data_IF_897255546399
#
_entry.id   IF_897255546399
#
_cell.length_a   1.000
_cell.length_b   1.000
_cell.length_c   1.000
_cell.angle_alpha   90.00
_cell.angle_beta   90.00
_cell.angle_gamma   90.00
#
_symmetry.space_group_name_H-M   'P 1'
#
loop_
_entity.id
_entity.type
_entity.pdbx_description
1 polymer ?
#
# COMPACT_ATOMS: atom_id res chain seq x y z
N UNK A 1 24.84 6.05 -6.78
CA UNK A 1 23.79 5.65 -8.13
C UNK A 1 22.47 6.78 -7.97
N UNK A 2 21.79 6.66 -9.15
CA UNK A 2 20.71 7.93 -9.21
C UNK A 2 19.63 7.79 -8.48
N UNK A 3 18.84 6.64 -7.36
CA UNK A 3 18.20 6.68 -6.46
C UNK A 3 18.76 6.11 -4.98
N UNK A 4 19.39 5.28 -5.04
CA UNK A 4 20.14 4.80 -4.04
C UNK A 4 21.61 4.59 -3.60
N UNK A 5 22.27 4.62 -2.46
CA UNK A 5 23.37 4.63 -2.26
C UNK A 5 23.90 3.01 -1.71
N UNK A 6 25.57 2.60 -1.75
CA UNK A 6 25.36 1.81 -0.97
C UNK A 6 24.97 -0.02 -0.55
N UNK A 7 24.37 0.22 -2.27
CA UNK A 7 24.28 -1.70 -2.51
C UNK A 7 25.80 -2.71 -1.75
N UNK A 8 25.27 -3.67 -1.28
CA UNK A 8 26.03 -4.35 -1.10
C UNK A 8 24.84 -6.20 -1.15
N UNK A 9 26.23 -7.24 -1.02
CA UNK A 9 25.61 -8.73 -1.33
C UNK A 9 24.58 -8.50 -0.16
N UNK A 10 24.69 -8.43 0.93
CA UNK A 10 24.37 -8.65 2.00
C UNK A 10 22.84 -7.91 2.02
N UNK A 11 22.99 -6.90 1.86
CA UNK A 11 21.62 -5.47 1.07
C UNK A 11 20.80 -6.59 0.26
N UNK A 12 21.05 -7.01 -0.72
CA UNK A 12 20.12 -8.02 -2.05
C UNK A 12 19.93 -9.11 -1.18
N UNK A 13 20.96 -10.12 -0.19
CA UNK A 13 20.41 -11.21 0.40
C UNK A 13 19.00 -10.73 1.01
N UNK A 14 19.31 -9.53 2.17
CA UNK A 14 18.37 -8.73 3.13
C UNK A 14 17.41 -8.79 2.32
N UNK A 15 17.27 -8.04 1.30
CA UNK A 15 15.80 -7.88 0.27
C UNK A 15 15.12 -9.24 -0.15
N UNK A 16 15.81 -10.08 -0.97
CA UNK A 16 15.52 -11.45 -1.28
C UNK A 16 14.38 -12.17 0.02
N UNK A 17 15.06 -12.39 1.02
CA UNK A 17 14.84 -12.62 2.43
C UNK A 17 13.27 -12.19 2.59
N UNK A 18 13.44 -10.74 2.60
CA UNK A 18 12.36 -10.35 3.32
C UNK A 18 11.10 -10.29 2.16
N UNK A 19 11.58 -10.41 0.73
CA UNK A 19 10.39 -10.67 -0.36
C UNK A 19 9.45 -11.98 0.04
N UNK A 20 10.47 -12.77 0.44
CA UNK A 20 9.82 -14.18 0.55
C UNK A 20 9.23 -14.34 1.66
N UNK A 21 9.43 -13.73 2.69
CA UNK A 21 9.01 -13.68 3.81
C UNK A 21 7.66 -13.02 3.96
N UNK A 22 7.30 -11.77 3.25
CA UNK A 22 6.38 -11.20 3.17
C UNK A 22 5.54 -11.97 2.33
N UNK A 23 5.67 -12.96 1.06
CA UNK A 23 4.98 -13.57 0.21
C UNK A 23 4.30 -14.73 0.55
N UNK A 24 4.85 -15.20 1.27
CA UNK A 24 4.85 -16.95 2.32
C UNK A 24 4.20 -16.44 3.35
N UNK A 25 4.35 -15.48 4.06
CA UNK A 25 3.24 -14.90 5.23
C UNK A 25 2.00 -14.38 5.00
N UNK A 26 2.04 -13.42 3.56
CA UNK A 26 1.04 -13.16 2.31
C UNK A 26 -0.02 -14.77 1.91
N UNK A 27 0.65 -15.24 1.66
CA UNK A 27 -0.31 -16.21 1.47
C UNK A 27 -0.77 -17.80 1.97
N UNK A 28 0.13 -17.50 2.98
CA UNK A 28 -0.39 -18.49 4.32
C UNK A 28 -1.18 -17.49 4.85
N UNK A 29 -2.01 -16.51 5.22
CA UNK A 29 -2.70 -15.83 5.65
C UNK A 29 -3.75 -15.60 4.66
N UNK A 30 -3.89 -14.96 3.95
CA UNK A 30 -4.29 -15.34 2.68
C UNK A 30 -5.57 -16.68 2.35
N UNK A 31 -4.72 -17.86 2.54
CA UNK A 31 -5.53 -18.95 2.56
C UNK A 31 -6.18 -19.64 3.74
N UNK A 32 -5.77 -19.10 5.03
CA UNK A 32 -6.32 -19.66 6.25
C UNK A 32 -6.62 -19.13 6.70
N UNK A 33 -8.21 -19.07 7.42
CA UNK A 33 -8.95 -17.86 8.47
C UNK A 33 -7.97 -18.35 9.56
N UNK A 34 -7.47 -19.35 10.21
CA UNK A 34 -6.96 -19.36 11.32
C UNK A 34 -6.14 -18.52 11.70
N UNK A 35 -5.11 -19.13 10.62
CA UNK A 35 -3.85 -18.00 10.29
C UNK A 35 -3.88 -16.43 10.54
N UNK A 36 -4.57 -16.00 9.13
CA UNK A 36 -5.27 -14.66 9.58
C UNK A 36 -5.76 -13.92 11.23
N UNK A 37 -6.37 -14.80 11.77
CA UNK A 37 -6.54 -14.49 13.17
C UNK A 37 -5.37 -14.20 14.13
N UNK A 38 -4.72 -15.47 14.10
CA UNK A 38 -3.63 -15.56 14.66
C UNK A 38 -2.56 -14.14 14.39
N UNK A 39 -2.52 -13.86 13.12
CA UNK A 39 -1.43 -13.00 12.26
C UNK A 39 -1.83 -11.87 12.64
N UNK A 40 -2.72 -11.43 12.91
CA UNK A 40 -3.67 -10.35 12.66
C UNK A 40 -4.34 -9.28 13.69
N UNK A 41 -4.49 -10.63 14.47
CA UNK A 41 -5.36 -10.67 15.94
C UNK A 41 -4.24 -10.29 16.82
N UNK A 42 -4.20 -12.09 17.23
CA UNK A 42 -3.61 -12.30 18.49
C UNK A 42 -1.76 -11.78 18.30
N UNK A 43 -1.36 -12.19 17.53
CA UNK A 43 0.03 -11.83 17.39
C UNK A 43 0.27 -10.19 17.75
N UNK A 44 -0.52 -9.63 17.12
CA UNK A 44 -0.42 -7.79 17.46
C UNK A 44 -0.85 -7.63 18.67
N UNK A 45 -1.84 -8.15 19.33
CA UNK A 45 -2.36 -8.28 20.22
C UNK A 45 -1.06 -8.31 21.31
N UNK A 46 -0.43 -10.01 21.50
CA UNK A 46 0.73 -10.07 22.02
C UNK A 46 1.85 -8.86 21.89
N UNK A 47 2.17 -8.63 21.08
CA UNK A 47 3.03 -7.07 20.86
C UNK A 47 2.73 -5.89 21.27
N UNK A 48 1.57 -5.47 21.25
CA UNK A 48 1.18 -4.62 21.77
C UNK A 48 1.03 -4.26 23.26
N UNK A 49 1.52 -5.70 23.91
CA UNK A 49 0.66 -5.96 25.47
C UNK A 49 2.75 -5.69 26.20
N UNK A 50 3.70 -6.85 25.17
CA UNK A 50 4.82 -7.18 25.89
C UNK A 50 5.91 -6.75 24.94
N UNK A 51 6.04 -6.17 23.39
CA UNK A 51 6.68 -6.52 22.54
C UNK A 51 7.39 -4.84 22.32
N UNK A 52 5.94 -4.22 21.53
CA UNK A 52 6.16 -3.07 21.00
C UNK A 52 6.99 -2.03 22.05
N UNK A 53 6.20 -2.05 23.45
CA UNK A 53 6.69 -0.74 24.68
C UNK A 53 7.87 -1.23 24.65
N UNK A 54 8.73 -2.08 24.93
CA UNK A 54 10.51 -1.90 24.61
C UNK A 54 10.73 -1.47 23.72
N UNK A 55 10.37 -2.12 22.19
CA UNK A 55 10.94 -1.78 20.98
C UNK A 55 11.07 -0.79 20.26
N UNK A 56 9.28 0.23 20.59
CA UNK A 56 9.41 2.04 20.03
C UNK A 56 10.28 2.69 21.02
N UNK A 57 10.86 2.15 22.26
CA UNK A 57 11.94 3.59 22.63
C UNK A 57 13.28 3.29 22.23
N UNK A 58 13.49 2.77 20.88
CA UNK A 58 14.67 3.12 20.00
C UNK A 58 14.46 4.17 19.44
N UNK A 59 15.76 4.79 19.44
CA UNK A 59 15.96 6.58 18.84
C UNK A 59 15.14 6.73 17.34
N UNK A 60 14.99 5.79 16.68
CA UNK A 60 14.66 5.65 15.28
C UNK A 60 13.15 5.50 15.59
N UNK A 61 12.35 5.25 16.65
CA UNK A 61 10.75 5.51 16.96
C UNK A 61 10.29 5.87 17.82
N UNK A 62 10.82 6.73 19.10
CA UNK A 62 10.90 7.15 20.10
C UNK A 62 9.92 8.36 19.80
N UNK A 63 8.80 8.41 20.79
CA UNK A 63 8.29 9.39 20.63
C UNK A 63 7.27 9.32 19.23
N UNK A 64 7.77 8.45 17.95
CA UNK A 64 6.94 8.37 16.66
C UNK A 64 5.53 8.24 16.81
N UNK A 65 4.67 8.80 17.30
CA UNK A 65 3.21 8.27 16.89
C UNK A 65 2.77 7.73 15.52
N UNK A 66 3.16 8.24 14.60
CA UNK A 66 2.77 7.69 13.15
C UNK A 66 3.12 6.46 13.25
N UNK A 67 4.63 5.63 14.00
CA UNK A 67 4.49 4.26 13.71
C UNK A 67 3.30 3.52 14.23
N UNK A 68 3.13 3.63 15.52
CA UNK A 68 1.66 3.71 16.09
C UNK A 68 0.96 3.12 14.88
N UNK A 69 -0.11 4.85 15.14
CA UNK A 69 -1.15 5.04 14.37
C UNK A 69 -0.73 4.17 12.29
N UNK A 70 0.31 4.02 11.85
CA UNK A 70 0.27 3.37 10.83
C UNK A 70 0.10 1.59 11.13
N UNK A 71 0.84 1.08 11.92
CA UNK A 71 0.42 -0.10 12.34
C UNK A 71 -0.72 -0.60 12.73
N UNK A 72 -1.49 0.42 13.43
CA UNK A 72 -3.34 -0.29 14.08
C UNK A 72 -3.97 0.64 12.98
N UNK A 73 -4.15 1.28 11.83
CA UNK A 73 -4.62 1.49 10.61
C UNK A 73 -4.00 0.57 9.38
N UNK A 74 -3.15 -0.04 9.56
CA UNK A 74 -3.30 -1.18 8.53
C UNK A 74 -3.88 -2.44 9.18
N UNK A 75 -4.03 -3.03 10.63
CA UNK A 75 -4.46 -3.90 10.91
C UNK A 75 -5.54 -3.75 10.72
N UNK A 76 -6.54 -2.54 11.16
CA UNK A 76 -7.82 -2.14 11.20
C UNK A 76 -8.49 -2.61 9.78
N UNK A 77 -7.48 -2.04 8.21
CA UNK A 77 -8.12 -2.09 7.33
C UNK A 77 -8.20 -3.63 6.70
N UNK A 78 -6.88 -4.50 7.69
CA UNK A 78 -6.67 -6.01 7.08
C UNK A 78 -7.88 -6.67 8.29
N UNK A 79 -8.17 -6.50 9.32
CA UNK A 79 -9.24 -6.77 10.04
C UNK A 79 -11.06 -7.08 9.77
N UNK A 80 -11.20 -5.88 9.20
CA UNK A 80 -12.31 -5.06 8.43
C UNK A 80 -12.27 -5.61 7.00
N UNK A 81 -11.40 -6.08 5.86
CA UNK A 81 -11.19 -7.22 5.09
C UNK A 81 -11.35 -8.58 5.31
N UNK A 82 -11.08 -9.00 6.17
CA UNK A 82 -11.17 -9.95 6.97
C UNK A 82 -12.70 -10.64 7.11
N UNK A 83 -13.53 -9.60 7.94
CA UNK A 83 -14.89 -9.52 8.03
C UNK A 83 -15.47 -9.42 6.89
N UNK A 84 -15.04 -8.52 5.82
CA UNK A 84 -16.27 -9.08 4.63
C UNK A 84 -15.80 -10.56 4.29
N UNK A 85 -14.78 -11.02 4.65
CA UNK A 85 -14.59 -12.17 3.91
C UNK A 85 -15.01 -13.53 4.23
N UNK A 86 -15.26 -13.31 5.63
CA UNK A 86 -15.85 -14.91 6.19
C UNK A 86 -16.96 -14.24 6.91
N UNK A 87 -17.18 -13.19 6.98
CA UNK A 87 -19.15 -12.86 7.13
C UNK A 87 -20.11 -12.96 6.16
N UNK A 88 -20.51 -13.51 5.88
CA UNK A 88 -21.76 -13.42 4.95
C UNK A 88 -22.81 -12.39 5.48
N UNK A 89 -23.31 -11.88 6.86
CA UNK A 89 -24.02 -11.02 6.94
C UNK A 89 -23.41 -9.35 6.05
N UNK A 90 -21.74 -9.78 6.61
CA UNK A 90 -21.32 -8.22 5.86
C UNK A 90 -21.07 -8.48 3.89
N UNK A 91 -21.10 -9.26 3.50
CA UNK A 91 -20.97 -9.31 2.03
C UNK A 91 -22.43 -8.58 1.70
N UNK A 92 -23.43 -9.01 2.27
CA UNK A 92 -24.94 -8.58 1.54
C UNK A 92 -24.98 -7.12 2.84
N UNK A 93 -24.36 -6.40 3.07
CA UNK A 93 -24.34 -5.03 3.68
C UNK A 93 -23.47 -4.27 2.81
N UNK A 94 -24.60 -3.69 2.31
CA UNK A 94 -24.04 -2.29 0.97
C UNK A 94 -22.91 -1.38 1.89
N UNK A 95 -23.39 -0.79 2.95
CA UNK A 95 -22.91 0.06 3.80
C UNK A 95 -21.45 -0.25 4.53
N UNK A 96 -21.10 -1.32 4.82
CA UNK A 96 -19.97 -1.84 5.06
C UNK A 96 -19.40 -2.38 3.98
N UNK A 97 -19.46 -2.31 2.58
CA UNK A 97 -18.98 -2.41 0.82
C UNK A 97 -18.10 -1.53 0.68
N UNK A 98 -18.70 -0.29 1.52
CA UNK A 98 -18.06 0.61 0.94
C UNK A 98 -16.12 0.94 2.01
N UNK A 99 -15.97 0.32 3.28
CA UNK A 99 -15.13 -0.07 3.97
C UNK A 99 -13.85 -0.06 3.36
N UNK A 100 -13.38 -0.72 2.36
CA UNK A 100 -12.42 -0.76 1.44
C UNK A 100 -12.36 0.64 0.76
N UNK A 101 -13.09 1.24 0.76
CA UNK A 101 -12.91 2.48 -0.38
C UNK A 101 -12.25 3.49 0.77
N UNK A 102 -13.46 3.66 2.04
CA UNK A 102 -13.08 4.71 2.74
C UNK A 102 -11.47 4.44 3.67
N UNK A 103 -11.19 3.28 3.97
CA UNK A 103 -9.90 3.35 4.54
C UNK A 103 -8.90 3.53 3.52
N UNK A 104 -8.88 3.07 2.58
CA UNK A 104 -7.94 3.07 1.39
C UNK A 104 -7.82 4.79 1.09
N UNK A 105 -8.77 5.74 0.61
CA UNK A 105 -8.90 6.98 0.55
C UNK A 105 -8.25 7.84 1.48
N UNK A 106 -8.52 7.28 3.20
CA UNK A 106 -8.04 8.10 4.48
C UNK A 106 -6.22 7.55 4.22
N UNK A 107 -5.87 6.51 3.90
CA UNK A 107 -4.63 6.20 4.22
C UNK A 107 -3.76 7.19 2.91
N UNK A 108 -4.79 7.65 1.78
CA UNK A 108 -3.88 8.23 0.57
C UNK A 108 -3.94 9.73 0.96
N UNK A 109 -5.12 10.18 1.51
CA UNK A 109 -5.53 11.49 2.14
C UNK A 109 -3.93 12.31 2.83
N UNK A 110 -3.67 11.10 4.26
CA UNK A 110 -2.80 11.27 5.34
C UNK A 110 -1.47 11.63 4.29
N UNK A 111 -1.37 10.80 3.58
CA UNK A 111 0.17 10.64 2.73
C UNK A 111 0.08 12.32 1.77
N UNK A 112 -0.81 12.04 0.98
CA UNK A 112 -0.86 13.85 0.35
C UNK A 112 -1.09 14.94 1.40
N UNK A 113 -1.61 14.81 2.49
CA UNK A 113 -1.35 15.45 3.88
C UNK A 113 0.42 16.14 3.80
N UNK A 114 1.08 14.66 4.29
CA UNK A 114 2.57 14.79 4.64
C UNK A 114 3.43 15.28 3.29
N UNK A 115 2.72 14.93 1.89
CA UNK A 115 3.76 15.52 0.97
C UNK A 115 3.66 17.50 1.16
N UNK A 116 2.49 17.89 1.12
CA UNK A 116 2.25 19.17 1.32
C UNK A 116 3.17 19.60 2.78
N UNK A 117 2.31 19.20 4.00
CA UNK A 117 3.62 19.27 4.91
C UNK A 117 4.79 19.49 4.57
N UNK A 118 5.76 18.77 4.09
CA UNK A 118 7.01 18.64 3.67
C UNK A 118 7.29 19.99 2.78
N UNK A 119 6.69 19.89 2.07
CA UNK A 119 7.20 20.78 0.77
C UNK A 119 7.99 21.95 1.50
N UNK A 120 7.50 22.55 2.74
CA UNK A 120 8.49 23.82 3.21
C UNK A 120 9.46 23.89 4.00
N UNK A 121 9.61 22.30 4.23
CA UNK A 121 11.15 21.72 4.77
C UNK A 121 12.59 22.13 4.01
N UNK A 122 13.70 22.73 4.87
CA UNK A 122 14.90 22.78 4.14
C UNK A 122 15.66 21.88 4.73
N UNK A 123 15.67 20.81 4.76
CA UNK A 123 16.43 19.90 4.95
C UNK A 123 17.06 19.73 6.72
N UNK A 124 15.80 19.32 7.31
CA UNK A 124 15.58 19.25 8.30
C UNK A 124 15.40 17.75 8.91
N UNK A 125 16.28 17.25 9.68
CA UNK A 125 16.35 15.91 10.55
C UNK A 125 15.05 16.24 11.60
N UNK A 126 14.23 14.99 11.56
CA UNK A 126 12.62 14.99 12.25
C UNK A 126 12.86 13.03 12.65
N UNK A 127 12.46 12.99 13.48
CA UNK A 127 13.01 11.64 14.35
C UNK A 127 13.32 11.15 13.80
N UNK A 128 15.01 11.05 13.06
CA UNK A 128 16.25 10.37 12.53
C UNK A 128 15.58 9.77 11.35
N UNK A 129 14.75 10.56 10.76
CA UNK A 129 14.53 10.99 8.91
C UNK A 129 14.92 12.33 8.69
N UNK A 130 15.83 12.43 7.54
CA UNK A 130 16.37 13.77 7.13
C UNK A 130 15.15 14.14 5.73
N UNK A 131 14.39 15.17 6.41
CA UNK A 131 13.36 15.49 5.46
C UNK A 131 13.58 17.16 4.48
N UNK A 132 13.49 16.56 3.21
CA UNK A 132 14.00 17.53 2.52
C UNK A 132 12.42 18.13 1.44
N UNK A 133 11.98 19.31 1.28
CA UNK A 133 10.63 19.64 0.21
C UNK A 133 11.02 20.38 -0.64
N UNK A 134 10.05 20.23 -1.69
CA UNK A 134 10.21 20.99 -2.47
C UNK A 134 9.10 20.38 -3.72
N UNK A 135 9.00 21.27 -5.09
CA UNK A 135 7.69 20.92 -5.96
C UNK A 135 7.50 19.74 -6.16
N UNK A 136 8.55 18.68 -5.79
CA UNK A 136 8.48 17.25 -6.26
C UNK A 136 7.37 16.82 -5.07
N UNK A 137 7.09 17.38 -4.22
CA UNK A 137 6.00 17.27 -2.93
C UNK A 137 4.47 17.30 -3.16
N UNK A 138 4.39 18.58 -4.30
CA UNK A 138 3.59 19.36 -4.70
C UNK A 138 2.96 18.61 -6.22
N UNK A 139 3.73 17.83 -6.67
CA UNK A 139 3.16 17.15 -7.85
C UNK A 139 2.68 15.49 -7.67
N UNK A 140 3.34 14.98 -6.16
CA UNK A 140 3.05 13.80 -5.59
C UNK A 140 1.83 13.91 -5.17
N UNK A 141 1.77 15.08 -4.15
CA UNK A 141 0.45 15.71 -3.06
C UNK A 141 -0.69 15.50 -4.25
N UNK A 142 -0.50 16.31 -5.99
CA UNK A 142 -1.61 16.01 -6.26
C UNK A 142 -1.80 15.01 -7.33
N UNK A 143 -1.03 13.63 -7.61
CA UNK A 143 -1.26 12.62 -7.47
C UNK A 143 -1.42 11.60 -7.08
N UNK A 144 -1.43 11.91 -5.90
CA UNK A 144 -1.70 11.52 -4.77
C UNK A 144 -3.72 11.48 -5.00
N UNK A 145 -4.31 12.48 -4.75
CA UNK A 145 -5.42 13.17 -5.13
C UNK A 145 -5.95 12.92 -6.11
N UNK A 146 -5.26 12.23 -7.58
CA UNK A 146 -5.90 12.12 -8.72
C UNK A 146 -5.96 10.65 -8.36
N UNK A 147 -4.81 9.79 -7.54
CA UNK A 147 -5.47 8.14 -7.24
C UNK A 147 -6.85 7.91 -6.66
N UNK A 148 -6.94 9.01 -5.67
CA UNK A 148 -8.44 8.74 -4.81
C UNK A 148 -9.57 9.19 -6.01
N UNK A 149 -9.69 10.07 -6.76
CA UNK A 149 -10.26 10.70 -7.45
C UNK A 149 -10.72 9.41 -8.75
N UNK A 150 -9.45 8.31 -8.84
CA UNK A 150 -9.66 7.73 -10.05
C UNK A 150 -10.32 6.73 -9.33
N UNK A 151 -10.43 6.08 -7.85
CA UNK A 151 -11.22 4.81 -7.32
C UNK A 151 -12.67 5.03 -7.93
N UNK A 152 -12.87 3.71 -8.54
CA UNK A 152 -14.06 3.22 -9.33
C UNK A 152 -14.73 2.07 -8.72
N UNK A 153 -16.33 1.91 -8.91
CA UNK A 153 -16.59 0.70 -8.61
C UNK A 153 -16.98 0.88 -6.89
N UNK A 154 -17.44 2.12 -6.25
CA UNK A 154 -17.86 1.86 -4.96
C UNK A 154 -18.38 0.82 -4.52
N UNK A 155 -18.22 0.12 -3.70
CA UNK A 155 -18.89 -0.96 -2.79
C UNK A 155 -19.36 -2.04 -3.40
N UNK A 156 -18.89 -1.97 -5.10
CA UNK A 156 -19.34 -3.22 -5.74
C UNK A 156 -17.86 -4.49 -5.28
N UNK A 157 -17.92 -4.79 -4.28
CA UNK A 157 -16.78 -5.71 -3.31
C UNK A 157 -17.46 -6.71 -3.64
N UNK A 158 -16.91 -7.92 -4.50
CA UNK A 158 -17.13 -9.53 -4.10
C UNK A 158 -15.80 -10.60 -3.57
N UNK A 159 -16.53 -11.91 -3.20
CA UNK A 159 -15.79 -12.57 -2.36
C UNK A 159 -15.48 -13.36 -4.14
N UNK A 160 -14.52 -13.82 -4.35
CA UNK A 160 -14.01 -14.96 -5.07
C UNK A 160 -14.18 -16.42 -4.49
N UNK A 161 -15.00 -17.46 -5.44
CA UNK A 161 -15.09 -18.33 -5.43
C UNK A 161 -14.71 -19.76 -5.39
N UNK A 162 -13.00 -19.40 -5.05
CA UNK A 162 -11.94 -20.15 -4.74
C UNK A 162 -11.78 -20.63 -3.69
N UNK A 163 -10.77 -21.41 -3.12
CA UNK A 163 -10.89 -21.83 -1.61
C UNK A 163 -10.37 -20.51 -0.90
N UNK A 164 -9.41 -19.61 -1.13
CA UNK A 164 -9.20 -18.52 -0.70
C UNK A 164 -9.65 -17.35 -0.15
N UNK A 165 -11.36 -17.44 -0.74
CA UNK A 165 -12.22 -16.95 -0.83
C UNK A 165 -11.79 -15.59 -0.26
N UNK A 166 -11.04 -14.41 -1.56
CA UNK A 166 -10.39 -13.04 -1.51
C UNK A 166 -11.44 -12.26 -1.91
N UNK A 167 -11.14 -11.05 -1.17
CA UNK A 167 -11.84 -9.73 -1.31
C UNK A 167 -11.31 -9.30 -2.36
N UNK A 168 -12.32 -9.24 -3.50
CA UNK A 168 -11.92 -8.58 -5.13
C UNK A 168 -12.57 -7.66 -5.29
N UNK A 169 -12.45 -6.78 -5.79
CA UNK A 169 -11.43 -5.34 -5.96
C UNK A 169 -12.04 -5.45 -7.79
N UNK A 170 -12.91 -6.02 -8.88
CA UNK A 170 -12.67 -6.09 -10.27
C UNK A 170 -12.48 -5.00 -10.60
N UNK A 171 -12.96 -3.92 -10.67
CA UNK A 171 -12.62 -2.52 -11.36
C UNK A 171 -11.09 -1.93 -10.79
N UNK A 172 -10.74 -1.81 -9.97
CA UNK A 172 -9.10 -1.81 -10.00
C UNK A 172 -8.63 -2.81 -10.86
N UNK A 173 -8.17 -2.12 -12.22
CA UNK A 173 -7.54 -2.44 -12.98
C UNK A 173 -5.81 -2.23 -12.90
N UNK A 174 -4.85 -2.92 -13.71
CA UNK A 174 -3.41 -3.09 -13.81
C UNK A 174 -2.99 -1.68 -13.21
N UNK A 175 -3.61 -0.46 -14.29
CA UNK A 175 -2.85 0.82 -14.95
C UNK A 175 -3.29 1.58 -13.53
N UNK A 176 -4.77 1.08 -13.22
CA UNK A 176 -4.55 1.89 -11.43
C UNK A 176 -3.52 1.54 -10.24
N UNK A 177 -3.68 0.02 -10.87
CA UNK A 177 -2.36 -0.30 -9.56
C UNK A 177 -1.38 0.28 -9.82
N UNK A 178 -1.01 0.00 -11.22
CA UNK A 178 0.60 0.75 -11.31
C UNK A 178 0.70 1.91 -10.50
N UNK A 179 -0.59 3.10 -11.10
CA UNK A 179 -0.36 4.47 -10.80
C UNK A 179 -0.46 4.95 -9.22
N UNK A 180 -1.51 3.89 -8.59
CA UNK A 180 -0.82 4.13 -7.31
C UNK A 180 0.32 3.59 -6.89
N UNK A 181 0.98 2.55 -7.18
CA UNK A 181 2.09 2.13 -6.69
C UNK A 181 3.28 2.67 -6.85
N UNK A 182 3.33 3.89 -8.26
CA UNK A 182 4.51 4.78 -8.84
C UNK A 182 3.98 6.49 -7.71
N UNK A 183 2.58 6.94 -7.26
CA UNK A 183 2.29 7.38 -6.61
C UNK A 183 3.28 6.95 -5.24
N UNK A 184 2.94 5.90 -4.66
CA UNK A 184 3.14 5.56 -3.35
C UNK A 184 4.75 5.12 -3.21
N UNK A 185 5.48 4.99 -3.85
CA UNK A 185 6.84 4.92 -3.90
C UNK A 185 7.41 6.36 -3.92
N UNK A 186 6.98 7.46 -4.75
CA UNK A 186 7.28 8.28 -4.58
C UNK A 186 7.11 9.31 -3.16
N UNK A 187 5.98 8.95 -3.12
CA UNK A 187 5.70 9.33 -1.41
C UNK A 187 6.58 9.09 -0.62
N UNK A 188 6.92 7.56 -0.36
CA UNK A 188 7.85 7.09 0.90
C UNK A 188 9.44 7.16 0.05
N UNK A 189 9.73 7.81 -0.60
CA UNK A 189 11.04 8.66 -1.17
C UNK A 189 11.02 9.98 -0.90
N UNK A 190 10.28 10.68 -0.83
CA UNK A 190 9.81 11.87 -0.97
C UNK A 190 9.63 12.57 0.94
N UNK A 191 8.75 11.58 1.46
CA UNK A 191 8.17 11.52 2.98
C UNK A 191 8.94 10.61 3.99
N UNK A 192 9.96 9.42 3.86
CA UNK A 192 10.40 8.72 4.73
C UNK A 192 11.68 8.25 3.58
N UNK A 193 12.53 9.09 3.49
CA UNK A 193 13.69 8.60 2.71
C UNK A 193 14.47 7.55 2.96
N UNK A 194 14.78 7.61 4.31
CA UNK A 194 16.08 6.51 4.53
C UNK A 194 15.18 5.04 5.32
N UNK A 195 13.70 5.04 5.13
CA UNK A 195 13.24 3.57 5.49
C UNK A 195 12.99 3.42 3.68
N UNK A 196 12.67 4.34 3.01
CA UNK A 196 12.13 3.96 0.93
C UNK A 196 12.34 2.82 0.56
N UNK A 197 13.68 2.65 0.81
CA UNK A 197 13.66 0.98 -0.16
C UNK A 197 12.92 0.21 0.50
N UNK A 198 12.67 -0.39 1.27
CA UNK A 198 12.16 -1.08 2.07
C UNK A 198 10.30 -1.15 1.70
N UNK A 199 10.08 0.09 2.80
CA UNK A 199 8.91 1.02 2.38
C UNK A 199 8.07 0.92 1.28
N UNK A 200 8.76 1.51 0.13
CA UNK A 200 8.39 1.97 -1.11
C UNK A 200 8.87 0.30 -2.03
N UNK A 201 10.05 0.44 -2.64
CA UNK A 201 10.47 -0.69 -3.09
C UNK A 201 9.85 -2.45 -3.24
N UNK A 202 10.69 -2.62 -1.75
CA UNK A 202 10.61 -4.23 -1.73
C UNK A 202 8.96 -4.41 -1.06
N UNK A 203 8.22 -3.33 -0.11
CA UNK A 203 6.77 -3.52 0.05
C UNK A 203 5.68 -3.61 -1.31
N UNK A 204 6.30 -2.77 -1.79
CA UNK A 204 5.32 -2.23 -2.91
C UNK A 204 5.24 -3.31 -4.07
N UNK A 205 6.62 -4.23 -4.24
CA UNK A 205 7.08 -4.96 -5.24
C UNK A 205 6.19 -6.54 -4.78
N UNK A 206 6.20 -6.69 -4.03
CA UNK A 206 5.34 -7.60 -3.35
C UNK A 206 3.67 -7.22 -3.04
N UNK A 207 3.13 -7.02 -3.40
CA UNK A 207 1.72 -6.47 -3.31
C UNK A 207 1.67 -6.48 -4.91
N UNK A 208 2.49 -5.85 -5.99
CA UNK A 208 2.13 -5.94 -7.13
C UNK A 208 2.27 -7.34 -7.52
N UNK A 209 3.35 -8.33 -7.72
CA UNK A 209 3.64 -9.28 -7.41
C UNK A 209 2.28 -10.46 -7.41
N UNK A 210 2.12 -10.21 -6.35
CA UNK A 210 0.58 -11.15 -5.56
C UNK A 210 -0.55 -10.44 -6.34
N UNK A 211 -0.73 -9.52 -6.60
CA UNK A 211 -1.87 -9.08 -7.78
C UNK A 211 -1.92 -9.08 -8.67
N UNK A 212 -1.02 -9.63 -9.48
CA UNK A 212 -0.93 -9.52 -10.86
C UNK A 212 -0.52 -11.30 -11.24
N UNK A 213 -0.02 -12.14 -9.58
CA UNK A 213 0.20 -13.78 -10.39
C UNK A 213 -1.58 -14.51 -9.72
N UNK A 214 -0.73 -14.55 -8.49
CA UNK A 214 -2.18 -15.72 -7.52
C UNK A 214 -3.10 -14.84 -7.14
N UNK A 215 -3.46 -13.49 -6.75
CA UNK A 215 -4.27 -12.78 -6.55
C UNK A 215 -4.99 -11.78 -6.85
N UNK A 216 -5.17 -11.99 -8.13
CA UNK A 216 -5.94 -11.53 -9.56
C UNK A 216 -7.51 -10.53 -8.68
N UNK A 217 -7.45 -9.51 -8.70
CA UNK A 217 -8.27 -8.51 -8.61
C UNK A 217 -8.35 -8.31 -7.14
N UNK A 218 -7.96 -8.65 -6.36
CA UNK A 218 -7.33 -8.93 -4.44
C UNK A 218 -6.64 -8.04 -4.29
N UNK A 219 -5.85 -6.78 -5.17
CA UNK A 219 -5.14 -6.24 -4.92
C UNK A 219 -5.25 -5.11 -3.53
N UNK A 220 -6.01 -4.83 -3.22
CA UNK A 220 -6.15 -4.30 -2.01
C UNK A 220 -6.13 -4.77 -1.11
N UNK A 221 -6.34 -5.97 -0.71
CA UNK A 221 -6.30 -7.20 -0.15
C UNK A 221 -4.81 -7.47 0.32
N UNK A 222 -4.25 -7.96 -0.55
CA UNK A 222 -2.75 -8.07 -0.80
C UNK A 222 -2.10 -7.04 -0.21
N UNK A 223 -2.49 -5.52 -0.71
CA UNK A 223 -1.79 -4.51 -0.28
C UNK A 223 -1.89 -3.90 1.52
N UNK A 224 -3.21 -4.57 1.70
CA UNK A 224 -3.48 -3.90 3.27
C UNK A 224 -2.52 -5.64 3.82
N UNK A 225 -2.60 -6.91 3.57
CA UNK A 225 -2.03 -7.49 4.73
C UNK A 225 -0.50 -7.52 4.50
N UNK A 226 0.19 -6.89 3.27
CA UNK A 226 1.54 -6.92 3.72
C UNK A 226 1.89 -6.06 3.84
N UNK A 227 1.04 -4.82 4.25
CA UNK A 227 1.47 -3.23 5.04
C UNK A 227 0.90 -3.72 6.17
N UNK A 228 0.53 -4.74 6.86
CA UNK A 228 0.31 -4.79 8.19
C UNK A 228 1.39 -5.94 8.48
N UNK A 229 2.08 -6.63 8.06
CA UNK A 229 2.82 -7.28 7.88
C UNK A 229 4.44 -7.08 8.38
N UNK A 230 4.59 -5.85 7.24
CA UNK A 230 5.56 -4.77 7.44
C UNK A 230 5.44 -4.08 8.34
N UNK A 231 4.58 -3.55 8.72
CA UNK A 231 4.45 -2.32 9.85
C UNK A 231 4.78 -2.95 10.88
N UNK A 232 4.41 -4.23 11.45
CA UNK A 232 4.61 -5.08 12.68
C UNK A 232 6.12 -5.50 12.94
N UNK A 233 6.81 -5.69 11.58
CA UNK A 233 8.10 -6.16 11.71
C UNK A 233 8.65 -4.74 11.89
N UNK A 234 9.00 -3.36 11.41
CA UNK A 234 9.22 -2.61 11.11
C UNK A 234 9.32 -2.15 13.03
N UNK A 235 7.89 -2.14 13.83
CA UNK A 235 7.70 -1.26 14.99
C UNK A 235 8.42 -2.73 15.97
N UNK A 236 8.40 -3.69 15.20
CA UNK A 236 9.62 -4.97 16.44
C UNK A 236 10.99 -4.86 16.08
N UNK A 237 11.27 -4.18 15.18
CA UNK A 237 13.02 -4.52 14.54
C UNK A 237 12.73 -2.70 14.18
N UNK A 238 12.95 -1.65 14.82
CA UNK A 238 12.90 -0.27 14.24
C UNK A 238 14.27 0.03 13.99
N UNK A 239 15.62 -0.65 14.17
CA UNK A 239 16.91 -0.55 13.43
C UNK A 239 17.27 -1.03 12.30
N UNK A 240 16.17 -2.11 11.56
CA UNK A 240 16.49 -2.85 10.45
C UNK A 240 17.18 -1.68 9.04
N UNK A 241 16.13 -0.86 9.26
CA UNK A 241 16.24 0.11 7.86
C UNK A 241 17.51 1.16 7.99
N UNK A 242 17.90 1.49 9.28
CA UNK A 242 18.74 2.81 9.75
C UNK A 242 20.03 2.10 10.03
N UNK A 243 20.21 1.38 10.84
CA UNK A 243 21.72 1.18 11.56
C UNK A 243 21.97 -0.24 11.59
N UNK A 244 21.51 -1.04 10.24
CA UNK A 244 21.86 -2.58 10.30
C UNK A 244 22.74 -2.58 9.25
N UNK A 245 23.76 -3.84 8.60
CA UNK A 245 24.13 -4.21 7.55
C UNK A 245 23.01 -4.33 6.36
N UNK A 246 21.47 -3.96 6.73
CA UNK A 246 20.83 -4.48 5.55
C UNK A 246 20.37 -2.44 5.20
N UNK A 247 20.61 -1.69 5.71
CA UNK A 247 20.20 -0.25 5.23
C UNK A 247 20.65 -0.05 4.21
N UNK A 248 20.14 0.50 3.51
CA UNK A 248 20.28 1.23 2.02
C UNK A 248 19.41 2.56 1.82
N UNK A 249 20.59 3.26 1.54
CA UNK A 249 20.57 4.57 1.54
C UNK A 249 20.46 5.60 0.50
N UNK A 250 19.40 6.22 0.32
CA UNK A 250 19.11 7.38 -0.84
C UNK A 250 19.73 8.09 -1.20
N UNK A 251 19.96 8.86 -2.60
CA UNK A 251 20.67 9.92 -2.57
C UNK A 251 20.55 11.01 -1.68
N UNK A 252 19.66 11.45 -1.47
CA UNK A 252 18.71 12.97 -1.07
C UNK A 252 18.55 13.52 -1.96
N UNK A 253 19.25 13.41 -2.95
CA UNK A 253 19.46 14.59 -4.27
C UNK A 253 18.05 15.11 -4.95
N UNK A 254 17.74 16.35 -5.93
CA UNK A 254 16.83 16.14 -5.80
C UNK A 254 16.31 16.26 -7.11
N UNK A 255 16.97 15.66 -8.05
CA UNK A 255 16.42 15.34 -9.29
C UNK A 255 15.58 13.56 -9.28
N UNK A 256 16.11 12.70 -8.48
CA UNK A 256 15.69 11.44 -8.55
C UNK A 256 14.20 11.37 -7.73
N UNK A 257 14.31 12.51 -6.97
CA UNK A 257 13.12 13.03 -6.06
C UNK A 257 11.99 13.90 -7.42
N UNK A 258 11.84 14.60 -7.87
CA UNK A 258 11.83 15.18 -9.05
C UNK A 258 11.17 14.28 -10.15
N UNK A 259 11.48 13.28 -10.40
CA UNK A 259 11.92 12.28 -12.09
C UNK A 259 10.68 11.12 -10.94
N UNK A 260 10.89 11.05 -9.87
CA UNK A 260 9.73 10.15 -9.31
C UNK A 260 8.02 11.01 -8.88
N UNK A 261 8.36 11.87 -9.20
CA UNK A 261 6.85 13.03 -8.64
C UNK A 261 5.98 13.20 -10.27
N UNK A 262 7.11 13.30 -10.79
CA UNK A 262 6.53 13.33 -12.74
C UNK A 262 5.92 12.55 -12.75
N UNK A 263 6.92 11.22 -12.86
CA UNK A 263 6.15 9.91 -13.35
C UNK A 263 5.03 9.65 -12.98
N UNK A 264 4.80 9.41 -11.75
CA UNK A 264 4.07 9.44 -10.44
C UNK A 264 2.47 10.60 -11.21
N UNK A 265 2.96 11.35 -11.28
CA UNK A 265 1.79 12.76 -11.93
C UNK A 265 1.55 12.38 -13.17
N UNK A 266 2.29 12.00 -14.01
CA UNK A 266 1.91 11.72 -15.88
C UNK A 266 1.10 10.85 -15.58
N UNK A 267 1.40 9.49 -14.98
CA UNK A 267 1.12 8.34 -15.56
C UNK A 267 -0.69 8.03 -14.20
N UNK A 268 -0.55 9.19 -13.25
CA UNK A 268 -1.86 9.05 -12.70
C UNK A 268 -2.81 10.04 -13.33
N UNK A 269 -2.58 11.18 -14.24
CA UNK A 269 -2.96 11.79 -15.09
C UNK A 269 -3.75 11.03 -16.32
N UNK A 270 -2.50 10.30 -16.80
CA UNK A 270 -3.42 9.15 -17.62
C UNK A 270 -4.32 8.31 -17.13
N UNK A 271 -4.28 7.72 -16.07
CA UNK A 271 -5.38 7.20 -15.55
C UNK A 271 -6.44 7.59 -15.52
N UNK A 272 -6.69 9.20 -15.25
CA UNK A 272 -7.64 9.73 -15.28
C UNK A 272 -8.25 10.55 -16.41
N UNK A 273 -7.35 10.35 -17.49
CA UNK A 273 -7.70 10.96 -18.79
C UNK A 273 -8.94 9.78 -19.31
N UNK A 274 -8.16 8.31 -19.27
CA UNK A 274 -9.11 6.65 -19.64
C UNK A 274 -10.34 6.53 -18.63
N UNK A 275 -10.09 7.19 -17.21
CA UNK A 275 -11.61 7.04 -16.88
C UNK A 275 -12.41 7.81 -17.46
N UNK A 276 -11.92 9.14 -17.81
CA UNK A 276 -13.27 10.19 -18.14
C UNK A 276 -13.46 10.00 -19.62
N UNK A 277 -12.52 9.31 -20.49
CA UNK A 277 -12.98 9.14 -21.84
C UNK A 277 -13.89 7.44 -21.79
N UNK A 278 -14.01 6.86 -20.73
CA UNK A 278 -14.79 5.21 -20.64
C UNK A 278 -15.96 6.00 -19.78
N UNK A 279 -16.01 7.19 -18.60
CA UNK A 279 -17.14 7.46 -18.45
C UNK A 279 -18.07 7.87 -19.75
N UNK A 280 -17.30 8.67 -20.66
CA UNK A 280 -18.29 9.37 -21.76
C UNK A 280 -18.35 8.67 -22.64
N UNK A 281 -17.96 7.45 -22.97
CA UNK A 281 -17.81 6.37 -23.83
C UNK A 281 -18.84 5.79 -23.66
N UNK A 282 -19.44 5.30 -22.55
CA UNK A 282 -19.84 4.18 -21.93
C UNK A 282 -21.44 4.57 -21.40
N UNK A 283 -21.33 6.13 -20.94
CA UNK A 283 -21.96 6.57 -20.16
C UNK A 283 -22.81 5.96 -18.22
N UNK A 284 -21.55 5.50 -18.38
CA UNK A 284 -21.63 5.15 -16.70
C UNK A 284 -21.12 5.87 -15.52
N UNK A 285 -21.82 5.73 -14.51
CA UNK A 285 -21.12 6.29 -13.00
C UNK A 285 -20.35 5.83 -12.74
N UNK A 286 -18.85 6.18 -12.60
CA UNK A 286 -17.84 5.15 -11.84
C UNK A 286 -18.00 5.07 -10.06
N UNK A 287 -18.57 5.96 -9.83
CA UNK A 287 -19.09 5.42 -8.13
C UNK A 287 -20.19 4.75 -8.07
N UNK A 288 -21.54 4.56 -8.95
CA UNK A 288 -22.14 3.33 -8.54
C UNK A 288 -22.06 1.91 -9.33
N UNK A 289 -21.33 2.27 -10.40
CA UNK A 289 -21.63 1.21 -11.03
C UNK A 289 -19.98 0.81 -11.61
N UNK A 290 -19.95 -0.50 -12.04
CA UNK A 290 -18.35 -0.79 -12.34
C UNK A 290 -18.09 -0.16 -13.77
N UNK A 291 -16.97 0.40 -13.88
CA UNK A 291 -16.89 1.42 -15.66
C UNK A 291 -15.83 0.04 -16.53
N UNK A 292 -15.32 -0.93 -15.92
CA UNK A 292 -14.47 -1.02 -16.81
C UNK A 292 -15.07 -2.41 -17.42
N UNK A 293 -16.05 -3.14 -16.62
CA UNK A 293 -16.64 -4.19 -17.23
C UNK A 293 -16.76 -4.81 -19.03
N UNK A 294 -16.33 -3.72 -19.73
CA UNK A 294 -16.05 -3.72 -21.40
C UNK A 294 -14.53 -4.51 -21.73
N UNK A 295 -13.63 -4.77 -20.46
CA UNK A 295 -11.93 -4.53 -20.97
C UNK A 295 -12.00 -6.25 -20.78
N UNK A 296 -10.89 -6.78 -21.52
CA UNK A 296 -10.77 -7.92 -21.60
C UNK A 296 -9.90 -8.25 -19.87
N UNK A 297 -9.28 -7.70 -19.19
CA UNK A 297 -8.88 -7.46 -18.01
C UNK A 297 -9.78 -8.16 -17.01
N UNK A 298 -10.77 -7.02 -17.11
CA UNK A 298 -11.92 -7.25 -15.99
C UNK A 298 -12.35 -8.28 -16.40
N UNK A 299 -13.70 -9.07 -17.55
CA UNK A 299 -13.46 -10.47 -18.00
C UNK A 299 -12.55 -10.97 -17.36
N UNK A 300 -11.27 -11.61 -17.78
CA UNK A 300 -10.19 -12.45 -17.06
C UNK A 300 -10.20 -12.47 -15.77
N UNK A 301 -10.26 -11.55 -15.08
CA UNK A 301 -10.34 -11.13 -13.94
C UNK A 301 -11.59 -11.98 -12.89
N UNK A 302 -12.68 -11.92 -13.42
CA UNK A 302 -13.52 -12.48 -13.03
C UNK A 302 -13.72 -13.95 -13.46
N UNK A 303 -13.35 -14.51 -14.50
CA UNK A 303 -13.20 -16.06 -15.00
C UNK A 303 -12.02 -16.36 -13.67
N UNK A 304 -11.07 -15.98 -13.29
CA UNK A 304 -10.07 -16.08 -12.56
C UNK A 304 -10.69 -16.37 -10.86
N UNK A 305 -11.13 -15.50 -10.59
CA UNK A 305 -12.14 -15.60 -9.77
C UNK A 305 -13.43 -16.47 -9.14
N UNK A 306 -14.16 -17.18 -10.50
CA UNK A 306 -14.61 -18.19 -10.56
C UNK A 306 -16.22 -17.26 -10.16
N UNK A 307 -16.65 -15.85 -10.10
CA UNK A 307 -17.39 -14.54 -9.84
C UNK A 307 -18.34 -14.83 -11.40
N UNK A 308 -19.63 -15.14 -11.30
CA UNK A 308 -20.57 -14.81 -12.57
C UNK A 308 -20.55 -13.25 -12.78
#
# INVERSE_FOLDING_TARGET
MFFYENYSLVNILGVIVLLVILFTLNEFTRKSKRLSIIMFILVPLGFTLFVWPITSQSDTTKGNWFAWVKVYSALAGVIGFMAIRYSHKLQMNKKFLFFPLVILSVNILEAVIRDFQIYSYDGVEINGLFLQGGIWNIFNGIAGLLTIITLTGWGMIRISKTKSRDMVWADQLWFYIIGYSLWNISYVYNCIPDRSFYAGVVLLSIALFTAFSVGKGAWLQHRAQTLALFAMFTLTFPMYSTWSLFSIVPTHETLPKLVLSLVSLTVNLGVLTYQIHTVIKYKRNPFTKELYTHTTAYQKLLVFNKIP
#
